data_IF_935165585625
#
_entry.id   IF_935165585625
#
_cell.length_a   1.000
_cell.length_b   1.000
_cell.length_c   1.000
_cell.angle_alpha   90.00
_cell.angle_beta   90.00
_cell.angle_gamma   90.00
#
_symmetry.space_group_name_H-M   'P 1'
#
loop_
_entity.id
_entity.type
_entity.pdbx_description
1 polymer ?
#
# COMPACT_ATOMS: atom_id res chain seq x y z
N UNK A 1 -32.87 -20.82 43.51
CA UNK A 1 -33.28 -19.44 43.19
C UNK A 1 -33.24 -18.33 42.53
N UNK A 2 -34.68 -18.07 41.84
CA UNK A 2 -34.61 -17.77 40.25
C UNK A 2 -33.79 -15.80 41.05
N UNK A 3 -32.96 -15.26 40.44
CA UNK A 3 -32.28 -14.05 40.89
C UNK A 3 -33.06 -13.60 39.88
N UNK A 4 -34.19 -12.50 40.36
CA UNK A 4 -34.88 -11.71 39.81
C UNK A 4 -34.66 -10.67 39.50
N UNK A 5 -34.08 -10.47 37.38
CA UNK A 5 -33.74 -9.42 37.37
C UNK A 5 -34.31 -8.39 37.36
N UNK A 6 -33.81 -7.32 38.00
CA UNK A 6 -34.78 -5.63 38.42
C UNK A 6 -33.99 -5.31 37.02
N UNK A 7 -35.06 -5.68 35.87
CA UNK A 7 -35.09 -4.92 34.62
C UNK A 7 -35.07 -3.18 34.75
N UNK A 8 -34.53 -2.10 34.46
CA UNK A 8 -34.79 -0.63 33.66
C UNK A 8 -35.29 -0.06 34.73
N UNK A 9 -34.99 0.74 35.78
CA UNK A 9 -34.67 1.85 35.87
C UNK A 9 -33.56 3.19 37.01
N UNK A 10 -32.28 2.46 35.86
CA UNK A 10 -31.03 3.78 36.56
C UNK A 10 -31.66 4.82 34.93
N UNK A 11 -31.35 6.05 35.52
CA UNK A 11 -30.98 7.34 34.73
C UNK A 11 -30.08 7.31 34.09
N UNK A 12 -29.50 6.72 32.92
CA UNK A 12 -28.72 6.71 31.55
C UNK A 12 -28.24 8.47 31.19
N UNK A 13 -26.58 7.94 31.02
CA UNK A 13 -26.72 9.33 30.23
C UNK A 13 -26.75 9.48 28.81
N UNK A 14 -27.53 9.64 28.27
CA UNK A 14 -27.75 9.32 26.72
C UNK A 14 -26.78 9.90 25.28
N UNK A 15 -25.50 10.19 25.83
CA UNK A 15 -23.76 10.72 24.99
C UNK A 15 -23.08 9.82 25.38
N UNK A 16 -22.73 8.84 26.70
CA UNK A 16 -21.94 7.71 26.62
C UNK A 16 -22.84 6.52 26.94
N UNK A 17 -23.92 6.52 27.45
CA UNK A 17 -24.79 5.32 27.21
C UNK A 17 -24.76 4.20 28.80
N UNK A 18 -23.79 5.17 29.36
CA UNK A 18 -23.62 4.76 31.06
C UNK A 18 -24.87 5.22 32.30
N UNK A 19 -24.29 4.51 33.06
CA UNK A 19 -25.54 4.44 34.22
C UNK A 19 -25.01 5.79 34.61
N UNK A 20 -25.68 6.41 35.40
CA UNK A 20 -25.78 7.97 36.23
C UNK A 20 -25.62 7.58 37.72
N UNK A 21 -24.82 7.97 38.25
CA UNK A 21 -23.89 7.50 39.69
C UNK A 21 -24.56 9.24 40.19
N UNK A 22 -25.47 9.48 40.90
CA UNK A 22 -25.58 10.96 41.86
C UNK A 22 -24.12 10.95 43.04
N UNK A 23 -24.39 10.05 43.10
CA UNK A 23 -23.30 10.15 44.56
C UNK A 23 -22.06 10.19 44.55
N UNK A 24 -21.50 9.31 43.07
CA UNK A 24 -19.92 8.78 42.85
C UNK A 24 -19.72 10.17 42.21
N UNK A 25 -20.37 10.54 40.64
CA UNK A 25 -19.97 11.43 39.52
C UNK A 25 -20.98 12.81 39.37
N UNK A 26 -20.18 13.48 38.82
CA UNK A 26 -20.93 15.04 38.82
C UNK A 26 -21.29 15.08 37.76
N UNK A 27 -22.77 15.31 37.89
CA UNK A 27 -24.22 15.45 37.14
C UNK A 27 -24.58 16.91 36.71
N UNK A 28 -25.02 17.39 35.75
CA UNK A 28 -25.07 18.21 34.53
C UNK A 28 -26.85 18.52 33.86
N UNK A 29 -27.63 19.03 34.54
CA UNK A 29 -28.79 19.21 34.17
C UNK A 29 -28.98 20.62 32.90
N UNK A 30 -29.30 20.17 31.98
CA UNK A 30 -30.08 21.79 31.27
C UNK A 30 -31.03 22.33 31.48
N UNK A 31 -31.51 23.48 32.26
CA UNK A 31 -32.05 23.86 33.22
C UNK A 31 -33.52 24.05 32.34
N UNK A 32 -33.18 24.50 30.58
CA UNK A 32 -34.73 24.59 29.79
C UNK A 32 -35.35 23.18 29.58
N UNK A 33 -35.20 22.21 29.84
CA UNK A 33 -35.84 20.96 29.36
C UNK A 33 -35.00 19.61 30.45
N UNK A 34 -34.82 19.71 31.53
CA UNK A 34 -34.14 19.06 33.15
C UNK A 34 -33.72 17.55 32.39
N UNK A 35 -33.08 17.09 30.91
CA UNK A 35 -32.19 15.96 30.74
C UNK A 35 -31.32 16.22 31.48
N UNK A 36 -30.60 15.26 32.35
CA UNK A 36 -29.04 15.06 33.25
C UNK A 36 -28.36 14.13 31.95
N UNK A 37 -27.03 14.86 32.32
CA UNK A 37 -25.89 14.34 31.33
C UNK A 37 -24.71 14.24 32.75
N UNK A 38 -23.82 13.22 32.54
CA UNK A 38 -22.39 13.60 33.00
C UNK A 38 -21.76 15.21 32.83
N UNK A 39 -21.13 15.84 34.31
CA UNK A 39 -20.56 16.90 33.58
C UNK A 39 -19.74 16.76 32.32
N UNK A 40 -18.76 15.95 32.25
CA UNK A 40 -17.86 15.84 31.45
C UNK A 40 -18.60 15.64 29.71
N UNK A 41 -19.14 14.78 29.81
CA UNK A 41 -20.00 14.49 28.49
C UNK A 41 -20.49 15.70 27.52
N UNK A 42 -21.18 16.70 28.73
CA UNK A 42 -21.81 17.74 28.07
C UNK A 42 -21.16 18.73 27.59
N UNK A 43 -20.62 19.21 28.24
CA UNK A 43 -19.32 19.95 28.77
C UNK A 43 -18.62 19.51 26.87
N UNK A 44 -18.01 18.40 26.91
CA UNK A 44 -17.38 17.88 25.47
C UNK A 44 -18.33 18.10 24.04
N UNK A 45 -20.12 17.91 24.06
CA UNK A 45 -20.73 18.14 23.62
C UNK A 45 -21.45 19.48 22.88
N UNK A 46 -20.99 20.61 23.73
CA UNK A 46 -20.89 21.76 23.62
C UNK A 46 -19.40 22.65 23.20
N UNK A 47 -19.00 21.81 23.37
CA UNK A 47 -17.56 22.04 22.70
C UNK A 47 -17.31 22.15 21.59
N UNK A 48 -17.65 20.59 20.78
CA UNK A 48 -18.38 19.98 19.24
C UNK A 48 -19.30 20.61 19.01
N UNK A 49 -19.77 21.13 19.40
CA UNK A 49 -21.24 22.25 18.66
C UNK A 49 -20.51 23.80 18.57
N UNK A 50 -19.22 24.11 18.30
CA UNK A 50 -19.19 25.51 17.69
C UNK A 50 -19.53 26.58 16.77
N UNK A 51 -20.46 25.59 15.81
CA UNK A 51 -20.21 26.07 14.95
C UNK A 51 -22.13 26.70 14.50
N UNK A 52 -22.78 26.02 15.56
CA UNK A 52 -24.07 26.80 15.73
C UNK A 52 -24.92 26.41 16.93
N UNK A 53 -25.73 27.09 17.82
CA UNK A 53 -26.06 27.55 19.14
C UNK A 53 -25.62 25.41 19.71
N UNK A 54 -25.92 25.73 21.00
CA UNK A 54 -25.85 24.42 21.99
C UNK A 54 -27.13 23.73 21.86
N UNK A 55 -27.31 22.75 21.40
CA UNK A 55 -28.93 22.11 21.70
C UNK A 55 -29.00 20.88 22.53
N UNK A 56 -29.56 20.73 23.26
CA UNK A 56 -29.33 19.60 23.87
C UNK A 56 -29.79 18.29 23.60
N UNK A 57 -28.72 17.56 23.62
CA UNK A 57 -28.70 15.89 23.06
C UNK A 57 -29.97 15.08 23.03
N UNK A 58 -31.00 15.44 23.89
CA UNK A 58 -32.39 14.57 24.06
C UNK A 58 -33.24 15.22 22.84
N UNK A 59 -33.58 16.59 23.45
CA UNK A 59 -34.78 16.84 23.06
C UNK A 59 -34.34 17.82 21.66
N UNK A 60 -33.18 18.06 21.44
CA UNK A 60 -33.02 19.24 20.25
C UNK A 60 -32.90 20.55 20.83
N UNK A 61 -33.69 20.89 22.30
CA UNK A 61 -34.26 22.43 22.22
C UNK A 61 -32.72 22.67 22.39
N UNK A 62 -32.72 24.60 21.63
CA UNK A 62 -31.34 25.27 21.63
C UNK A 62 -31.57 25.87 23.02
N UNK A 63 -30.36 25.44 23.72
CA UNK A 63 -29.40 25.69 25.31
C UNK A 63 -28.05 26.88 24.85
N UNK A 64 -27.70 27.45 26.15
CA UNK A 64 -26.20 28.34 26.36
C UNK A 64 -25.62 27.08 27.20
N UNK A 65 -24.48 27.93 27.29
CA UNK A 65 -23.53 26.82 28.06
C UNK A 65 -23.94 27.61 29.62
N UNK A 66 -24.27 28.40 29.57
CA UNK A 66 -24.74 29.00 31.21
C UNK A 66 -26.52 28.55 31.29
N UNK A 67 -26.77 27.77 30.70
CA UNK A 67 -28.26 26.35 30.88
C UNK A 67 -27.64 25.52 31.36
N UNK A 68 -27.01 24.67 31.27
CA UNK A 68 -25.96 23.82 32.05
C UNK A 68 -25.41 24.17 33.63
N UNK A 69 -26.36 23.16 34.58
CA UNK A 69 -26.49 23.45 36.19
C UNK A 69 -25.67 22.27 36.24
N UNK A 70 -25.22 21.83 37.66
CA UNK A 70 -24.40 21.24 38.78
C UNK A 70 -25.61 21.05 39.16
N UNK A 71 -25.92 19.62 39.54
CA UNK A 71 -26.69 18.77 40.38
C UNK A 71 -25.97 18.83 41.78
N UNK A 72 -26.81 18.54 42.96
CA UNK A 72 -26.48 17.93 44.19
C UNK A 72 -27.21 17.24 44.58
N UNK A 73 -26.90 16.04 45.15
CA UNK A 73 -27.78 15.53 45.78
C UNK A 73 -28.14 15.25 46.96
N UNK A 74 -28.93 15.72 48.22
CA UNK A 74 -28.89 15.60 49.76
C UNK A 74 -29.11 14.00 49.52
N UNK A 75 -27.79 13.35 50.56
CA UNK A 75 -27.78 11.99 50.95
C UNK A 75 -28.75 12.07 52.35
N UNK A 76 -29.97 11.44 52.10
CA UNK A 76 -31.07 10.86 53.15
C UNK A 76 -30.35 9.75 53.15
N UNK A 77 -29.46 9.78 54.52
CA UNK A 77 -29.04 8.61 54.57
C UNK A 77 -30.44 7.45 55.07
N UNK A 78 -30.05 6.21 54.56
CA UNK A 78 -30.53 5.07 54.74
C UNK A 78 -29.99 4.61 56.41
N UNK A 79 -31.49 4.36 57.01
CA UNK A 79 -30.92 4.57 58.56
C UNK A 79 -30.86 3.33 59.06
N UNK A 80 -28.99 3.03 58.82
CA UNK A 80 -28.31 2.09 59.77
C UNK A 80 -26.68 2.24 59.71
N UNK A 81 -26.20 3.48 59.52
CA UNK A 81 -24.84 4.02 60.29
C UNK A 81 -25.77 4.86 61.05
N UNK A 82 -24.76 4.78 62.15
CA UNK A 82 -24.85 5.26 64.06
C UNK A 82 -24.26 6.55 63.66
N UNK A 83 -24.90 7.57 63.29
CA UNK A 83 -24.43 9.16 63.48
C UNK A 83 -23.78 9.24 64.70
N UNK A 84 -22.55 9.74 65.21
CA UNK A 84 -23.04 10.49 66.31
C UNK A 84 -23.06 11.78 66.37
N UNK A 85 -24.39 12.02 66.71
CA UNK A 85 -25.31 13.17 67.30
C UNK A 85 -24.13 14.35 67.81
N UNK A 86 -24.22 15.81 67.33
CA UNK A 86 -23.35 16.71 67.57
C UNK A 86 -23.67 17.26 68.90
N UNK A 87 -22.79 16.44 69.61
CA UNK A 87 -22.19 16.89 70.81
C UNK A 87 -20.95 17.89 70.29
N UNK A 88 -21.37 19.18 71.34
CA UNK A 88 -20.80 19.98 71.65
C UNK A 88 -19.02 19.88 71.70
N UNK A 89 -18.19 19.56 71.11
CA UNK A 89 -16.74 19.37 71.44
C UNK A 89 -16.40 19.96 72.06
N UNK A 90 -15.91 19.70 73.14
CA UNK A 90 -15.00 19.79 74.28
C UNK A 90 -13.65 19.41 73.52
N UNK A 91 -12.81 20.25 73.55
CA UNK A 91 -11.37 20.12 72.73
C UNK A 91 -10.48 19.46 73.93
N UNK A 92 -10.60 17.89 73.82
CA UNK A 92 -9.93 17.08 74.16
C UNK A 92 -9.34 15.86 73.27
N UNK A 93 -8.31 16.65 72.60
CA UNK A 93 -7.86 16.02 71.70
C UNK A 93 -7.28 14.65 72.18
N UNK A 94 -7.73 13.48 72.32
CA UNK A 94 -7.16 12.49 72.61
C UNK A 94 -5.48 12.19 72.33
N UNK A 95 -4.76 12.27 72.39
CA UNK A 95 -3.30 12.26 72.06
C UNK A 95 -2.96 10.67 71.62
N UNK A 96 -3.58 9.80 72.25
CA UNK A 96 -3.78 8.25 71.12
C UNK A 96 -4.39 8.18 70.19
N UNK A 97 -5.39 8.83 69.75
CA UNK A 97 -5.88 8.55 68.46
C UNK A 97 -5.05 9.77 67.59
N UNK A 98 -4.26 10.90 67.92
CA UNK A 98 -3.50 11.63 66.95
C UNK A 98 -2.13 10.60 66.67
N UNK A 99 -1.58 10.09 68.05
CA UNK A 99 -0.52 8.99 67.19
C UNK A 99 -1.22 8.03 66.25
N UNK A 100 -1.81 7.43 66.14
CA UNK A 100 -2.58 6.31 65.41
C UNK A 100 -2.13 7.02 63.97
N UNK A 101 -3.07 8.43 63.66
CA UNK A 101 -3.17 8.92 62.79
C UNK A 101 -2.07 8.46 62.04
N UNK A 102 -0.74 10.11 63.30
CA UNK A 102 0.41 10.25 62.39
C UNK A 102 0.63 8.70 61.86
N UNK A 103 1.30 7.72 62.41
CA UNK A 103 1.69 6.88 61.91
C UNK A 103 0.56 5.51 60.77
N UNK A 104 -0.74 6.00 60.62
CA UNK A 104 -1.15 5.60 59.16
C UNK A 104 -0.76 6.80 58.07
N UNK A 105 -0.65 7.99 58.65
CA UNK A 105 0.05 8.91 57.20
C UNK A 105 1.44 8.70 57.36
N UNK A 106 2.08 8.06 58.05
CA UNK A 106 3.74 7.96 57.79
C UNK A 106 3.44 6.75 56.96
N UNK A 107 2.41 5.72 57.14
CA UNK A 107 2.58 4.38 56.53
C UNK A 107 2.13 5.20 54.85
N UNK A 108 0.91 5.86 54.60
CA UNK A 108 0.65 6.39 53.01
C UNK A 108 1.77 7.26 52.73
N UNK A 109 2.85 8.38 53.62
CA UNK A 109 3.44 8.87 52.70
C UNK A 109 4.99 8.21 52.43
N UNK A 110 4.83 7.33 53.21
CA UNK A 110 5.97 5.86 52.73
C UNK A 110 5.57 5.29 51.32
N UNK A 111 4.11 5.15 51.39
CA UNK A 111 3.99 4.08 49.84
C UNK A 111 3.73 5.15 49.05
N UNK A 112 3.73 6.45 49.26
CA UNK A 112 3.23 6.96 47.99
C UNK A 112 5.13 7.75 47.50
N UNK A 113 5.56 7.89 48.69
CA UNK A 113 7.12 8.17 48.01
C UNK A 113 7.64 6.83 47.66
N UNK A 114 7.51 5.67 48.06
CA UNK A 114 7.78 4.59 46.92
C UNK A 114 7.17 4.32 45.50
N UNK A 115 5.79 4.51 45.50
CA UNK A 115 5.36 5.10 44.20
C UNK A 115 5.97 5.68 43.57
N UNK A 116 6.31 7.21 43.57
CA UNK A 116 6.89 8.14 42.74
C UNK A 116 8.35 7.74 42.48
N UNK A 117 9.13 6.96 43.09
CA UNK A 117 10.61 6.57 43.33
C UNK A 117 10.15 5.38 41.82
N UNK A 118 9.74 5.14 41.56
CA UNK A 118 9.38 3.71 40.83
C UNK A 118 8.66 4.46 39.84
N UNK A 119 8.06 5.02 39.92
CA UNK A 119 7.53 5.77 38.61
C UNK A 119 8.55 6.55 37.76
N UNK A 120 9.09 7.18 38.74
CA UNK A 120 10.49 8.02 38.39
C UNK A 120 11.80 7.07 37.49
N UNK A 121 11.62 5.71 38.15
CA UNK A 121 12.46 4.99 37.38
C UNK A 121 11.66 4.34 36.11
N UNK A 122 10.59 4.43 35.85
CA UNK A 122 9.83 4.08 34.38
C UNK A 122 9.71 4.73 33.61
N UNK A 123 9.81 6.61 33.91
CA UNK A 123 9.75 7.34 33.42
C UNK A 123 11.35 7.66 32.26
N UNK A 124 11.81 6.98 33.42
CA UNK A 124 13.65 7.57 32.74
C UNK A 124 13.75 6.07 31.71
N UNK A 125 13.32 5.04 32.09
CA UNK A 125 13.63 3.94 31.38
C UNK A 125 13.32 4.49 30.08
N UNK A 126 11.65 4.85 29.62
CA UNK A 126 10.69 4.84 28.49
C UNK A 126 11.70 6.10 28.03
N UNK A 127 12.02 6.96 28.66
CA UNK A 127 12.68 8.35 27.86
C UNK A 127 14.11 7.91 27.16
N UNK A 128 15.00 6.91 27.75
CA UNK A 128 16.12 6.34 27.27
C UNK A 128 15.63 5.61 25.99
N UNK A 129 14.40 4.76 26.22
CA UNK A 129 13.68 3.89 24.43
C UNK A 129 13.33 4.79 23.96
N UNK A 130 12.43 5.87 24.13
CA UNK A 130 12.24 6.88 23.02
C UNK A 130 13.24 7.41 22.26
N UNK A 131 14.50 8.02 23.08
CA UNK A 131 15.52 8.42 23.00
C UNK A 131 16.68 7.50 21.65
N UNK A 132 16.29 6.19 21.57
CA UNK A 132 16.95 5.47 21.03
C UNK A 132 16.22 5.15 20.00
N UNK A 133 15.09 4.81 19.71
CA UNK A 133 13.93 5.16 18.79
C UNK A 133 13.67 6.25 17.80
N UNK A 134 14.27 7.17 18.63
CA UNK A 134 13.92 8.41 17.66
C UNK A 134 15.64 8.35 17.04
N UNK A 135 16.93 7.90 17.38
CA UNK A 135 18.00 7.36 16.73
C UNK A 135 17.82 6.92 15.31
N UNK A 136 17.65 5.60 16.00
CA UNK A 136 17.02 4.39 14.97
C UNK A 136 15.93 5.01 13.45
N UNK A 137 15.26 5.99 13.85
CA UNK A 137 14.34 6.18 12.91
C UNK A 137 14.88 7.06 12.18
N UNK A 138 15.80 7.71 12.50
CA UNK A 138 16.50 9.02 11.50
C UNK A 138 17.54 7.87 10.61
N UNK A 139 18.38 7.18 11.28
CA UNK A 139 19.43 5.91 10.63
C UNK A 139 17.99 5.35 9.25
N UNK A 140 16.97 5.09 9.72
CA UNK A 140 16.09 4.33 8.46
C UNK A 140 15.89 4.95 7.95
N UNK A 141 15.23 6.06 8.05
CA UNK A 141 14.78 7.56 7.07
C UNK A 141 15.64 7.68 6.34
N UNK A 142 17.18 7.11 6.65
CA UNK A 142 18.51 7.64 5.79
C UNK A 142 18.15 7.04 4.42
N UNK A 143 18.37 5.13 5.34
CA UNK A 143 18.73 4.40 4.69
C UNK A 143 17.46 4.45 3.28
N UNK A 144 16.28 4.66 4.00
CA UNK A 144 14.84 4.32 2.49
C UNK A 144 15.22 5.47 1.68
N UNK A 145 15.50 6.23 2.26
CA UNK A 145 16.11 7.57 0.97
C UNK A 145 17.37 7.33 -0.11
N UNK A 146 18.13 6.55 0.78
CA UNK A 146 19.46 6.29 -0.63
C UNK A 146 18.99 4.67 -1.28
N UNK A 147 18.16 4.34 -0.39
CA UNK A 147 17.29 2.86 -1.62
C UNK A 147 16.42 3.95 -2.62
N UNK A 148 15.51 4.44 -2.13
CA UNK A 148 14.96 5.25 -3.11
C UNK A 148 15.54 5.92 -4.29
N UNK A 149 16.86 6.81 -4.49
CA UNK A 149 17.48 6.96 -5.02
C UNK A 149 18.07 6.12 -5.76
N UNK A 150 18.60 5.23 -5.52
CA UNK A 150 19.03 3.64 -6.07
C UNK A 150 18.01 2.99 -7.24
N UNK A 151 16.94 3.17 -6.56
CA UNK A 151 15.30 2.84 -7.29
C UNK A 151 15.54 3.76 -8.43
N UNK A 152 15.28 4.44 -8.29
CA UNK A 152 15.23 5.64 -9.38
C UNK A 152 16.09 5.80 -10.45
N UNK A 153 17.62 5.66 -10.13
CA UNK A 153 18.91 5.12 -10.89
C UNK A 153 18.58 4.35 -11.79
N UNK A 154 18.63 3.06 -11.19
CA UNK A 154 18.50 1.88 -11.82
C UNK A 154 16.78 1.35 -13.01
N UNK A 155 15.72 2.43 -11.95
CA UNK A 155 14.53 2.33 -13.23
C UNK A 155 15.30 3.43 -14.49
N UNK A 156 15.55 4.38 -13.98
CA UNK A 156 16.04 5.34 -15.54
C UNK A 156 16.80 4.23 -16.31
N UNK A 157 18.11 3.53 -16.16
CA UNK A 157 18.78 3.01 -16.93
C UNK A 157 18.23 1.84 -17.23
N UNK A 158 17.14 1.05 -16.70
CA UNK A 158 16.31 -0.14 -17.34
C UNK A 158 15.56 0.72 -18.40
N UNK A 159 14.85 1.72 -18.39
CA UNK A 159 14.40 2.60 -19.08
C UNK A 159 14.99 2.51 -20.53
N UNK A 160 16.13 3.34 -20.34
CA UNK A 160 17.35 3.72 -21.12
C UNK A 160 17.66 2.55 -21.98
N UNK A 161 17.72 1.59 -21.64
CA UNK A 161 18.50 -0.19 -22.16
C UNK A 161 17.35 -0.70 -22.87
N UNK A 162 16.09 -0.61 -22.60
CA UNK A 162 14.87 -0.80 -23.22
C UNK A 162 14.31 -0.34 -24.23
N UNK A 163 14.63 1.43 -24.77
CA UNK A 163 14.43 2.05 -25.50
C UNK A 163 15.92 1.45 -26.55
N UNK A 164 16.99 1.35 -26.11
CA UNK A 164 18.20 1.29 -27.06
C UNK A 164 17.62 -0.12 -27.26
N UNK A 165 17.53 -1.04 -26.58
CA UNK A 165 17.10 -2.41 -27.63
C UNK A 165 15.81 -2.63 -28.39
N UNK A 166 14.94 -2.00 -28.04
CA UNK A 166 13.74 -1.78 -29.35
C UNK A 166 14.77 -1.04 -30.61
N UNK A 167 15.68 0.00 -30.37
CA UNK A 167 15.89 0.40 -31.62
C UNK A 167 16.92 -0.67 -32.13
N UNK A 168 17.73 -1.18 -31.62
CA UNK A 168 18.53 -2.35 -32.55
C UNK A 168 18.25 -3.77 -33.10
N UNK A 169 16.60 -3.83 -32.19
CA UNK A 169 15.75 -5.05 -32.59
C UNK A 169 15.36 -4.49 -33.66
N UNK A 170 14.57 -3.09 -33.87
CA UNK A 170 13.90 -2.66 -35.38
C UNK A 170 15.14 -2.82 -36.38
N UNK A 171 17.05 -2.07 -36.48
CA UNK A 171 17.56 -2.16 -37.25
C UNK A 171 17.85 -3.52 -37.55
N UNK A 172 18.16 -4.54 -36.52
CA UNK A 172 18.10 -5.79 -37.15
C UNK A 172 16.94 -5.97 -37.98
N UNK A 173 15.82 -6.19 -37.95
CA UNK A 173 15.05 -6.59 -38.57
C UNK A 173 14.45 -6.23 -39.86
N UNK A 174 14.98 -4.57 -40.06
CA UNK A 174 15.40 -3.96 -40.95
C UNK A 174 16.28 -4.74 -42.05
N UNK A 175 17.58 -4.85 -41.77
CA UNK A 175 18.70 -5.28 -41.98
C UNK A 175 18.39 -6.90 -42.51
N UNK A 176 18.00 -7.90 -41.47
CA UNK A 176 17.24 -8.94 -41.81
C UNK A 176 16.38 -8.97 -43.43
N UNK A 177 15.37 -8.17 -43.46
CA UNK A 177 14.40 -8.05 -44.61
C UNK A 177 15.39 -7.91 -45.90
N UNK A 178 16.77 -6.56 -45.50
CA UNK A 178 17.08 -6.04 -46.68
C UNK A 178 17.96 -7.44 -47.10
N UNK A 179 18.66 -8.23 -46.01
CA UNK A 179 19.62 -9.46 -46.61
C UNK A 179 18.53 -10.14 -47.49
N UNK A 180 17.74 -10.51 -46.94
CA UNK A 180 16.43 -11.32 -47.94
C UNK A 180 16.45 -11.00 -48.85
N UNK A 181 16.04 -9.78 -49.31
CA UNK A 181 15.49 -9.42 -50.34
C UNK A 181 16.80 -9.14 -51.74
N UNK A 182 18.29 -8.67 -50.89
CA UNK A 182 19.47 -9.14 -51.31
C UNK A 182 19.93 -10.48 -51.89
N UNK A 183 19.35 -11.48 -51.10
CA UNK A 183 19.30 -13.03 -51.38
C UNK A 183 18.79 -13.45 -52.56
N UNK A 184 17.47 -12.89 -52.43
CA UNK A 184 16.57 -13.04 -53.55
C UNK A 184 17.01 -12.46 -54.56
N UNK A 185 17.42 -11.42 -54.88
CA UNK A 185 18.00 -10.75 -55.79
C UNK A 185 19.01 -11.74 -56.67
N UNK A 186 20.13 -11.78 -55.72
CA UNK A 186 21.27 -13.32 -56.35
C UNK A 186 21.19 -14.11 -56.45
N UNK A 187 19.74 -14.86 -55.69
CA UNK A 187 19.54 -16.05 -56.53
C UNK A 187 18.56 -16.00 -58.01
N UNK A 188 18.41 -14.65 -58.46
CA UNK A 188 17.48 -14.63 -59.27
C UNK A 188 18.32 -14.34 -60.06
N UNK A 189 19.68 -13.93 -60.20
CA UNK A 189 20.76 -13.77 -61.18
C UNK A 189 21.33 -15.02 -61.16
N UNK A 190 21.71 -15.93 -60.15
CA UNK A 190 22.12 -16.85 -60.31
C UNK A 190 21.39 -17.56 -61.20
N UNK A 191 20.12 -18.26 -61.13
CA UNK A 191 19.50 -18.61 -62.16
C UNK A 191 19.50 -18.26 -63.54
N UNK A 192 19.68 -17.51 -63.73
CA UNK A 192 19.66 -16.78 -65.42
C UNK A 192 20.86 -17.02 -65.39
N UNK A 193 22.45 -16.42 -65.14
CA UNK A 193 23.82 -16.18 -65.11
C UNK A 193 24.74 -17.96 -65.31
N UNK A 194 23.89 -18.59 -64.33
CA UNK A 194 24.46 -19.95 -64.39
C UNK A 194 24.26 -21.61 -64.95
N UNK A 195 24.65 -21.54 -66.08
CA UNK A 195 23.77 -22.87 -67.06
C UNK A 195 24.67 -24.08 -66.45
N UNK A 196 25.29 -23.76 -65.10
CA UNK A 196 25.96 -25.61 -64.83
C UNK A 196 25.07 -26.00 -63.60
N UNK A 197 24.06 -25.24 -63.03
CA UNK A 197 23.52 -25.44 -62.06
C UNK A 197 22.52 -26.86 -62.21
N UNK A 198 22.98 -27.51 -60.56
CA UNK A 198 21.79 -28.69 -61.01
C UNK A 198 20.53 -28.75 -60.40
N UNK A 199 19.66 -29.90 -60.46
CA UNK A 199 18.03 -29.68 -60.34
C UNK A 199 18.12 -29.73 -58.99
N UNK A 200 19.20 -29.63 -57.97
CA UNK A 200 18.76 -29.22 -56.55
C UNK A 200 18.95 -28.02 -55.99
N UNK A 201 19.88 -27.28 -56.55
CA UNK A 201 20.39 -26.19 -56.48
C UNK A 201 19.81 -25.34 -57.35
N UNK A 202 18.79 -25.55 -58.23
CA UNK A 202 17.67 -24.86 -59.20
C UNK A 202 16.47 -24.75 -57.84
N UNK A 203 16.32 -25.75 -57.45
CA UNK A 203 15.26 -25.88 -56.31
C UNK A 203 15.26 -25.26 -55.24
N UNK A 204 16.52 -25.14 -54.86
CA UNK A 204 16.90 -23.95 -53.60
C UNK A 204 16.70 -22.82 -53.48
N UNK A 205 17.35 -22.48 -55.06
CA UNK A 205 17.60 -20.91 -55.17
C UNK A 205 15.68 -20.76 -55.67
N UNK A 206 15.09 -21.29 -56.44
CA UNK A 206 13.86 -20.73 -56.93
C UNK A 206 12.75 -21.12 -55.48
N UNK A 207 13.00 -21.66 -54.59
CA UNK A 207 12.29 -21.41 -52.88
C UNK A 207 12.66 -21.25 -52.18
N UNK A 208 14.07 -19.53 -52.22
CA UNK A 208 14.57 -19.04 -51.59
C UNK A 208 13.27 -17.70 -50.63
N UNK A 209 12.88 -17.81 -50.09
CA UNK A 209 12.09 -16.77 -49.28
C UNK A 209 10.56 -17.18 -50.20
N UNK A 210 10.40 -18.67 -49.90
CA UNK A 210 8.78 -18.29 -50.60
C UNK A 210 8.05 -19.14 -49.69
N UNK A 211 6.88 -19.14 -49.45
CA UNK A 211 6.33 -20.21 -48.63
C UNK A 211 5.76 -21.35 -49.27
N UNK A 212 5.01 -22.06 -48.73
CA UNK A 212 4.51 -23.68 -49.51
C UNK A 212 3.88 -23.20 -50.62
N UNK A 213 3.20 -22.61 -51.02
CA UNK A 213 2.14 -21.68 -51.98
C UNK A 213 2.66 -21.76 -53.35
N UNK A 214 3.64 -22.12 -53.37
CA UNK A 214 4.58 -21.65 -54.92
C UNK A 214 5.00 -22.83 -56.30
N UNK A 215 4.55 -24.65 -55.27
CA UNK A 215 5.25 -25.37 -55.90
C UNK A 215 5.62 -25.67 -57.04
N UNK A 216 3.87 -25.32 -57.90
CA UNK A 216 3.52 -25.99 -59.09
C UNK A 216 4.09 -24.81 -60.10
N UNK A 217 4.51 -23.49 -59.73
CA UNK A 217 5.57 -22.41 -60.77
C UNK A 217 6.76 -22.89 -60.19
N UNK A 218 7.15 -22.89 -59.09
CA UNK A 218 8.90 -23.40 -59.23
C UNK A 218 9.03 -24.57 -59.97
N UNK A 219 8.30 -25.64 -60.11
CA UNK A 219 8.69 -26.80 -60.60
C UNK A 219 8.71 -26.76 -62.22
N UNK A 220 7.52 -25.74 -62.61
CA UNK A 220 7.49 -25.40 -64.40
C UNK A 220 8.80 -24.26 -64.31
N UNK A 221 9.28 -23.54 -63.84
CA UNK A 221 10.23 -22.88 -63.45
C UNK A 221 11.69 -23.42 -63.84
N UNK A 222 11.85 -24.34 -62.66
CA UNK A 222 12.82 -25.69 -62.91
C UNK A 222 12.64 -26.53 -64.45
N UNK A 223 11.92 -27.23 -64.62
CA UNK A 223 11.85 -27.78 -65.87
C UNK A 223 12.47 -26.70 -66.64
N UNK A 224 11.96 -25.88 -66.93
CA UNK A 224 12.37 -24.33 -67.99
C UNK A 224 13.60 -24.40 -68.23
N UNK A 225 14.35 -24.33 -66.99
CA UNK A 225 16.15 -23.63 -66.64
C UNK A 225 16.84 -25.07 -67.24
N UNK A 226 16.29 -26.37 -66.71
CA UNK A 226 16.80 -27.61 -67.09
C UNK A 226 16.93 -27.58 -68.61
N UNK A 227 15.75 -27.45 -69.42
CA UNK A 227 15.32 -27.48 -70.43
C UNK A 227 16.86 -26.31 -71.02
N UNK A 228 16.29 -25.25 -71.42
CA UNK A 228 17.36 -24.15 -71.56
C UNK A 228 18.76 -24.38 -71.22
N UNK A 229 19.41 -25.25 -70.36
CA UNK A 229 20.46 -25.28 -69.86
C UNK A 229 21.44 -26.63 -70.66
N UNK A 230 20.26 -27.40 -71.12
CA UNK A 230 20.48 -28.97 -72.13
C UNK A 230 20.66 -27.85 -73.62
N UNK A 231 20.13 -27.49 -74.02
CA UNK A 231 19.80 -26.26 -75.25
C UNK A 231 21.02 -25.50 -75.53
N UNK A 232 21.22 -24.62 -74.64
CA UNK A 232 22.79 -23.84 -74.30
C UNK A 232 23.60 -24.87 -74.83
N UNK A 233 24.52 -26.15 -74.15
CA UNK A 233 25.22 -26.96 -73.89
C UNK A 233 25.32 -27.69 -75.81
N UNK A 234 24.07 -28.32 -76.32
CA UNK A 234 24.10 -28.79 -77.56
C UNK A 234 24.07 -27.61 -78.85
N UNK A 235 23.92 -26.32 -78.49
CA UNK A 235 24.44 -25.03 -79.53
C UNK A 235 25.91 -25.03 -79.52
N UNK A 236 26.93 -25.24 -77.79
CA UNK A 236 28.13 -24.68 -78.02
C UNK A 236 28.75 -26.35 -78.71
N UNK A 237 28.24 -27.23 -78.05
CA UNK A 237 28.87 -28.42 -78.97
C UNK A 237 28.76 -28.57 -80.82
N UNK A 238 27.59 -28.40 -80.64
CA UNK A 238 27.81 -27.85 -82.93
C UNK A 238 28.61 -27.05 -82.74
N UNK A 239 28.95 -25.56 -81.96
CA UNK A 239 29.30 -24.91 -82.67
C UNK A 239 30.95 -25.07 -82.73
N UNK A 240 31.33 -25.71 -82.01
CA UNK A 240 33.06 -26.69 -81.21
C UNK A 240 33.08 -27.90 -82.52
N UNK A 241 31.84 -28.42 -82.71
CA UNK A 241 32.41 -29.93 -83.92
C UNK A 241 33.03 -28.63 -85.25
N UNK A 242 31.75 -27.67 -85.62
CA UNK A 242 31.71 -26.57 -86.91
C UNK A 242 33.48 -26.13 -86.65
N UNK A 243 34.00 -25.35 -85.46
CA UNK A 243 34.67 -24.86 -85.64
C UNK A 243 36.05 -25.76 -86.04
N UNK A 244 36.13 -27.50 -85.32
CA UNK A 244 36.76 -28.04 -85.40
C UNK A 244 36.93 -28.82 -86.62
N UNK A 245 35.90 -29.06 -87.68
CA UNK A 245 35.84 -29.31 -88.80
C UNK A 245 36.41 -28.19 -90.19
N UNK A 246 36.37 -26.68 -89.70
CA UNK A 246 36.78 -25.75 -90.51
C UNK A 246 37.99 -25.58 -90.54
N UNK A 247 38.54 -26.12 -88.87
CA UNK A 247 39.90 -26.10 -88.46
C UNK A 247 40.50 -27.78 -89.30
N UNK A 248 40.25 -28.69 -89.34
CA UNK A 248 40.66 -29.80 -90.30
C UNK A 248 40.82 -29.69 -91.90
N UNK A 249 39.82 -28.76 -92.11
CA UNK A 249 39.76 -28.70 -93.26
C UNK A 249 40.27 -27.76 -94.16
N UNK A 250 40.98 -26.40 -93.64
CA UNK A 250 41.78 -25.73 -93.80
C UNK A 250 43.72 -25.89 -93.84
#
# INVERSE_FOLDING_TARGET
MVEVSDEFSGTICSICYEALKPITEDLQSITICGHVFHELCLLQWFEYSKAKKHTCPVCKQGCKTNDACRLYFQSVGDGNETVPSQKSIDFQEDAGVLRKEVKLLEVKVSGLSSQLERQGKELEDVTHELCACKKQAKIDIALKNEALNEKATLQFQLRKKSEELEKSSFERFRLEERNMALAKELAALKLVSDVDLDEEDILKLATLGNGANSKDTIDTLKKSLVLRNKFVLQIFICFTEVVLFSIETS
#
